data_IF_691466220247
#
_entry.id   IF_691466220247
#
_cell.length_a   1.000
_cell.length_b   1.000
_cell.length_c   1.000
_cell.angle_alpha   90.00
_cell.angle_beta   90.00
_cell.angle_gamma   90.00
#
_symmetry.space_group_name_H-M   'P 1'
#
loop_
_entity.id
_entity.type
_entity.pdbx_description
1 polymer ?
#
# COMPACT_ATOMS: atom_id res chain seq x y z
N UNK A 1 -2.24 -16.25 12.27
CA UNK A 1 -1.00 -17.23 11.59
C UNK A 1 -0.69 -18.21 10.61
N UNK A 2 -1.62 -19.69 11.70
CA UNK A 2 -1.17 -20.32 11.05
C UNK A 2 -2.43 -21.11 9.78
N UNK A 3 -3.42 -20.25 9.50
CA UNK A 3 -4.76 -20.40 8.43
C UNK A 3 -4.06 -19.55 7.29
N UNK A 4 -2.94 -18.06 7.64
CA UNK A 4 -2.33 -17.67 6.44
C UNK A 4 -1.03 -18.12 5.89
N UNK A 5 -0.48 -19.29 6.92
CA UNK A 5 0.64 -20.14 6.05
C UNK A 5 -0.21 -21.14 5.34
N UNK A 6 -1.00 -21.60 5.59
CA UNK A 6 -2.13 -22.85 4.90
C UNK A 6 -2.38 -21.72 3.86
N UNK A 7 -2.76 -21.02 3.40
CA UNK A 7 -3.11 -20.28 2.12
C UNK A 7 -2.24 -19.81 1.21
N UNK A 8 -1.51 -19.39 1.68
CA UNK A 8 0.42 -19.12 0.91
C UNK A 8 1.12 -20.14 0.50
N UNK A 9 0.86 -21.15 0.90
CA UNK A 9 1.38 -22.38 0.50
C UNK A 9 0.37 -23.05 -1.21
N UNK A 10 -0.51 -22.70 -0.95
CA UNK A 10 -1.52 -22.93 -2.27
C UNK A 10 -0.96 -22.25 -3.30
N UNK A 11 0.04 -20.84 -3.48
CA UNK A 11 0.79 -20.07 -4.27
C UNK A 11 2.28 -20.60 -4.70
N UNK A 12 2.14 -22.03 -3.92
CA UNK A 12 3.54 -22.36 -4.70
C UNK A 12 3.97 -23.13 -5.36
N UNK A 13 5.03 -23.32 -6.13
CA UNK A 13 4.79 -24.08 -7.94
C UNK A 13 6.21 -25.66 -7.32
N UNK A 14 6.35 -25.78 -7.93
CA UNK A 14 6.73 -27.69 -7.83
C UNK A 14 8.12 -27.10 -7.80
N UNK A 15 8.51 -26.14 -8.44
CA UNK A 15 10.32 -25.66 -8.43
C UNK A 15 10.55 -25.10 -7.21
N UNK A 16 9.94 -24.26 -6.42
CA UNK A 16 10.06 -23.77 -5.15
C UNK A 16 9.29 -22.22 -5.30
N UNK A 17 9.31 -21.99 -6.07
CA UNK A 17 8.71 -20.61 -6.37
C UNK A 17 7.27 -19.98 -5.93
N UNK A 18 6.93 -18.98 -5.87
CA UNK A 18 5.30 -17.95 -5.60
C UNK A 18 5.44 -17.36 -6.72
N UNK A 19 3.63 -17.33 -6.98
CA UNK A 19 3.50 -16.36 -8.08
C UNK A 19 1.83 -16.22 -7.20
N UNK A 20 1.24 -15.20 -7.99
CA UNK A 20 0.32 -14.20 -7.60
C UNK A 20 -1.18 -15.10 -7.43
N UNK A 21 -0.89 -16.30 -8.17
CA UNK A 21 -2.18 -17.16 -8.63
C UNK A 21 -1.64 -18.41 -8.21
N UNK A 22 -0.25 -19.08 -8.11
CA UNK A 22 0.08 -20.15 -8.01
C UNK A 22 -0.09 -20.77 -9.49
N UNK A 23 0.02 -21.99 -9.11
CA UNK A 23 0.20 -22.95 -10.26
C UNK A 23 -1.04 -23.02 -11.31
N UNK A 24 -2.53 -22.60 -10.38
CA UNK A 24 -3.64 -22.51 -11.32
C UNK A 24 -3.93 -21.35 -12.81
N UNK A 25 -2.77 -20.69 -12.83
CA UNK A 25 -3.42 -19.72 -13.98
C UNK A 25 -1.89 -19.61 -15.20
N UNK A 26 -1.11 -20.40 -14.98
CA UNK A 26 0.34 -20.80 -15.65
C UNK A 26 1.00 -19.99 -16.09
N UNK A 27 1.03 -19.23 -14.57
CA UNK A 27 2.24 -18.04 -14.11
C UNK A 27 3.25 -18.75 -13.87
N UNK A 28 4.58 -18.09 -13.97
CA UNK A 28 6.12 -18.30 -13.98
C UNK A 28 5.75 -18.06 -12.82
N UNK A 29 6.96 -18.90 -11.70
CA UNK A 29 7.15 -17.86 -10.36
C UNK A 29 7.71 -16.71 -10.63
N UNK A 30 7.52 -15.61 -9.68
CA UNK A 30 7.68 -14.46 -9.46
C UNK A 30 8.94 -14.85 -8.58
N UNK A 31 10.36 -13.56 -8.70
CA UNK A 31 11.48 -13.61 -8.36
C UNK A 31 11.34 -12.66 -7.28
N UNK A 32 10.71 -11.29 -7.06
CA UNK A 32 10.39 -10.49 -5.83
C UNK A 32 9.34 -11.36 -4.97
N UNK A 33 8.18 -11.81 -5.18
CA UNK A 33 7.36 -12.36 -4.15
C UNK A 33 8.05 -13.79 -3.28
N UNK A 34 8.60 -14.63 -4.39
CA UNK A 34 9.22 -15.67 -3.57
C UNK A 34 10.53 -14.87 -2.54
N UNK A 35 10.96 -14.11 -2.44
CA UNK A 35 11.77 -13.50 -1.64
C UNK A 35 11.17 -13.15 -0.32
N UNK A 36 9.98 -11.73 -0.56
CA UNK A 36 9.04 -11.71 0.22
C UNK A 36 8.37 -12.93 0.83
N UNK A 37 8.00 -13.73 0.47
CA UNK A 37 7.36 -14.94 0.92
C UNK A 37 8.61 -15.50 2.06
N UNK A 38 9.36 -15.86 1.62
CA UNK A 38 10.69 -16.43 2.16
C UNK A 38 11.32 -15.84 3.43
N UNK A 39 11.26 -14.13 3.01
CA UNK A 39 11.82 -13.43 4.70
C UNK A 39 10.59 -13.35 5.44
N UNK A 40 9.15 -13.75 5.27
CA UNK A 40 8.20 -13.31 5.92
C UNK A 40 7.94 -15.08 6.77
N UNK A 41 8.42 -16.23 5.83
CA UNK A 41 8.05 -17.49 6.80
C UNK A 41 9.54 -17.72 7.62
N UNK A 42 10.34 -17.06 6.96
CA UNK A 42 11.42 -17.43 8.19
C UNK A 42 11.45 -16.33 9.33
N UNK A 43 10.81 -15.33 9.39
CA UNK A 43 10.25 -14.14 10.30
C UNK A 43 8.99 -15.30 11.53
N UNK A 44 8.30 -15.57 10.80
CA UNK A 44 7.33 -16.60 11.25
C UNK A 44 7.52 -17.74 11.90
N UNK A 45 8.57 -18.29 11.48
CA UNK A 45 9.11 -19.46 11.94
C UNK A 45 9.71 -18.97 13.42
N UNK A 46 10.12 -18.35 14.13
CA UNK A 46 9.85 -17.95 15.28
C UNK A 46 8.76 -18.17 16.15
N UNK A 47 8.17 -18.10 15.81
CA UNK A 47 6.16 -18.27 16.35
C UNK A 47 5.46 -19.26 16.17
N UNK A 48 6.14 -19.84 14.65
CA UNK A 48 4.52 -20.65 14.65
C UNK A 48 5.66 -22.02 13.82
N UNK A 49 5.72 -23.45 13.35
CA UNK A 49 6.00 -24.13 13.06
C UNK A 49 5.82 -23.99 11.73
N UNK A 50 6.96 -24.42 11.19
CA UNK A 50 7.04 -24.32 9.15
C UNK A 50 7.97 -25.12 8.85
N UNK A 51 7.73 -25.84 7.85
CA UNK A 51 8.64 -27.08 6.97
C UNK A 51 9.78 -26.36 6.52
N UNK A 52 10.84 -26.52 7.12
CA UNK A 52 12.25 -25.82 6.60
C UNK A 52 12.17 -26.57 4.68
N UNK A 53 11.97 -27.18 4.32
CA UNK A 53 11.37 -27.58 3.06
C UNK A 53 11.03 -26.68 2.36
N UNK A 54 9.94 -25.80 2.97
CA UNK A 54 9.73 -24.58 2.29
C UNK A 54 10.64 -23.67 1.75
N UNK A 55 11.15 -23.34 3.10
CA UNK A 55 12.29 -22.29 3.21
C UNK A 55 13.94 -22.66 2.48
N UNK A 56 14.06 -23.70 2.33
CA UNK A 56 14.95 -24.59 1.25
C UNK A 56 14.65 -24.27 -0.13
N UNK A 57 13.40 -24.71 -0.60
CA UNK A 57 13.24 -24.51 -2.18
C UNK A 57 13.03 -23.07 -2.59
N UNK A 58 12.75 -22.29 -1.39
CA UNK A 58 12.46 -21.01 -2.35
C UNK A 58 14.01 -20.34 -2.57
N UNK A 59 15.16 -21.06 -1.18
CA UNK A 59 16.58 -20.67 -1.65
C UNK A 59 16.81 -21.12 -2.48
N UNK A 60 16.82 -22.13 -3.19
CA UNK A 60 17.27 -23.20 -4.22
C UNK A 60 16.82 -22.03 -5.23
N UNK A 61 15.58 -21.80 -5.70
CA UNK A 61 14.90 -21.31 -6.33
C UNK A 61 15.89 -19.63 -6.89
N UNK A 62 16.01 -18.69 -5.61
CA UNK A 62 16.49 -17.96 -5.95
C UNK A 62 18.04 -18.19 -6.37
N UNK A 63 18.77 -18.71 -6.04
CA UNK A 63 20.67 -19.18 -5.97
C UNK A 63 20.22 -19.26 -7.59
N UNK A 64 19.51 -20.16 -8.02
CA UNK A 64 19.48 -20.44 -9.56
C UNK A 64 19.06 -18.84 -10.55
N UNK A 65 18.43 -18.19 -9.81
CA UNK A 65 18.22 -17.00 -10.36
C UNK A 65 19.48 -15.55 -9.77
N UNK A 66 20.54 -16.19 -9.42
CA UNK A 66 21.32 -15.15 -9.52
C UNK A 66 22.61 -15.07 -10.69
N UNK A 67 22.79 -14.24 -11.13
CA UNK A 67 23.56 -13.79 -12.12
C UNK A 67 25.25 -13.85 -11.81
N UNK A 68 25.95 -14.21 -12.90
CA UNK A 68 27.36 -13.87 -12.50
C UNK A 68 27.71 -12.84 -11.61
N UNK A 69 27.40 -11.74 -12.09
CA UNK A 69 27.72 -10.08 -11.33
C UNK A 69 27.41 -9.72 -10.21
N UNK A 70 26.52 -11.35 -9.76
CA UNK A 70 25.67 -11.04 -8.11
C UNK A 70 24.68 -10.78 -8.18
N UNK A 71 23.66 -10.21 -9.01
CA UNK A 71 22.45 -9.25 -9.14
C UNK A 71 21.69 -10.86 -9.65
N UNK A 72 20.34 -10.25 -9.19
CA UNK A 72 19.44 -11.47 -9.03
C UNK A 72 18.13 -10.68 -10.37
N UNK A 73 17.94 -11.73 -11.66
CA UNK A 73 16.88 -11.86 -12.36
C UNK A 73 15.93 -12.11 -12.55
N UNK A 74 14.92 -11.19 -12.73
CA UNK A 74 13.66 -10.37 -12.62
C UNK A 74 12.85 -11.30 -13.54
N UNK A 75 12.32 -12.59 -13.16
CA UNK A 75 11.33 -12.73 -13.77
C UNK A 75 9.58 -13.10 -12.89
N UNK A 76 8.73 -13.02 -14.09
CA UNK A 76 7.70 -13.28 -13.86
C UNK A 76 7.01 -11.73 -13.60
N UNK A 77 6.16 -11.04 -13.51
CA UNK A 77 5.17 -9.65 -13.49
C UNK A 77 5.16 -9.30 -12.09
N UNK A 78 6.07 -8.01 -11.69
CA UNK A 78 5.87 -7.48 -10.32
C UNK A 78 4.50 -6.69 -10.68
N UNK A 79 3.21 -6.78 -9.70
CA UNK A 79 2.07 -5.79 -10.00
C UNK A 79 2.23 -4.49 -9.77
N UNK A 80 3.13 -4.79 -8.75
CA UNK A 80 3.33 -2.90 -7.98
C UNK A 80 4.47 -2.19 -9.18
N UNK A 81 3.63 -1.86 -10.47
CA UNK A 81 5.06 -1.08 -11.21
C UNK A 81 4.75 0.66 -10.44
N UNK A 82 4.11 0.96 -9.33
CA UNK A 82 4.42 1.95 -9.02
C UNK A 82 5.78 2.70 -8.48
N UNK A 83 6.29 1.25 -8.52
CA UNK A 83 7.85 1.41 -8.31
C UNK A 83 8.73 1.15 -9.56
N UNK A 84 8.62 1.06 -10.99
CA UNK A 84 8.99 1.20 -11.54
C UNK A 84 10.05 2.36 -12.18
N UNK A 85 10.26 3.28 -11.30
CA UNK A 85 11.16 4.36 -10.67
C UNK A 85 12.52 3.57 -9.89
N UNK A 86 12.06 2.31 -9.33
CA UNK A 86 13.04 2.04 -8.39
C UNK A 86 12.73 0.30 -7.50
N UNK A 87 12.21 -0.53 -8.41
CA UNK A 87 11.58 -1.92 -8.27
C UNK A 87 11.61 -3.09 -9.60
N UNK A 88 11.75 -2.32 -10.53
CA UNK A 88 11.69 -2.47 -11.83
C UNK A 88 13.16 -2.65 -12.91
N UNK A 89 14.03 -1.86 -11.34
CA UNK A 89 15.31 -2.12 -12.03
C UNK A 89 16.15 -3.35 -11.32
N UNK A 90 17.29 -3.50 -12.08
CA UNK A 90 17.57 -4.46 -11.78
C UNK A 90 18.65 -4.46 -9.84
N UNK A 91 18.84 -3.31 -9.90
CA UNK A 91 19.43 -2.50 -8.60
C UNK A 91 18.42 -2.78 -7.85
N UNK A 92 17.36 -2.26 -7.65
CA UNK A 92 16.67 -2.76 -6.55
C UNK A 92 15.91 -3.99 -6.32
N UNK A 93 15.68 -4.43 -7.31
CA UNK A 93 15.40 -5.73 -6.85
C UNK A 93 16.47 -6.51 -6.13
N UNK A 94 17.96 -6.46 -6.76
CA UNK A 94 18.81 -6.84 -5.71
C UNK A 94 18.82 -6.85 -4.39
N UNK A 95 19.08 -5.44 -4.19
CA UNK A 95 18.77 -4.82 -2.98
C UNK A 95 17.66 -5.14 -1.93
N UNK A 96 16.69 -5.32 -2.44
CA UNK A 96 15.19 -6.02 -2.38
C UNK A 96 15.60 -7.41 -1.28
N UNK A 97 16.06 -8.37 -2.55
CA UNK A 97 16.63 -9.63 -1.91
C UNK A 97 18.19 -9.92 -1.15
N UNK A 98 18.53 -8.71 -1.72
CA UNK A 98 19.93 -9.04 0.00
C UNK A 98 19.24 -8.65 1.53
N UNK A 99 18.18 -8.02 1.48
CA UNK A 99 17.13 -7.28 2.68
C UNK A 99 16.55 -8.60 3.22
N UNK A 100 15.63 -9.25 1.79
CA UNK A 100 15.32 -10.49 2.17
C UNK A 100 16.25 -11.69 2.94
N UNK A 101 17.08 -11.51 2.85
CA UNK A 101 18.19 -12.38 2.82
C UNK A 101 18.93 -12.67 4.06
N UNK A 102 19.37 -10.95 4.31
CA UNK A 102 19.64 -10.55 5.27
C UNK A 102 18.82 -10.46 6.85
N UNK A 103 17.52 -10.60 6.67
CA UNK A 103 16.99 -10.37 7.59
C UNK A 103 16.35 -11.93 8.11
N UNK A 104 16.98 -12.66 6.87
CA UNK A 104 17.15 -14.65 7.38
C UNK A 104 17.87 -15.21 8.43
N UNK A 105 18.46 -14.10 9.20
CA UNK A 105 20.26 -14.62 9.58
C UNK A 105 20.93 -15.22 8.74
N UNK A 106 20.90 -15.08 7.25
CA UNK A 106 22.02 -16.32 6.84
C UNK A 106 23.58 -15.19 6.50
N UNK A 107 24.51 -16.17 7.23
CA UNK A 107 25.64 -15.41 6.85
C UNK A 107 26.23 -15.00 6.52
N UNK A 108 27.08 -12.96 5.92
CA UNK A 108 27.23 -12.54 5.04
C UNK A 108 28.67 -13.50 4.06
N UNK A 109 29.16 -14.32 4.88
CA UNK A 109 29.93 -15.58 4.15
C UNK A 109 28.82 -16.18 2.98
N UNK A 110 27.52 -16.36 3.04
CA UNK A 110 26.66 -17.37 2.51
C UNK A 110 27.04 -16.58 0.86
N UNK A 111 27.36 -17.30 -0.02
CA UNK A 111 27.74 -17.45 -1.55
C UNK A 111 26.59 -15.87 -2.35
N UNK A 112 25.42 -16.23 -1.86
CA UNK A 112 24.22 -15.70 -2.12
C UNK A 112 24.25 -14.03 -1.64
N UNK A 113 24.60 -13.78 -0.25
CA UNK A 113 24.72 -12.42 0.38
C UNK A 113 26.16 -11.64 -0.47
N UNK A 114 27.17 -12.74 -0.41
CA UNK A 114 28.00 -11.84 -0.47
C UNK A 114 28.37 -11.81 -2.24
N UNK A 115 27.85 -12.28 -2.75
CA UNK A 115 27.76 -12.04 -4.19
C UNK A 115 26.73 -10.91 -4.54
N UNK A 116 25.83 -10.41 -3.96
CA UNK A 116 24.30 -9.31 -3.92
C UNK A 116 25.24 -8.52 -3.73
N UNK A 117 26.02 -8.37 -2.22
CA UNK A 117 26.08 -7.05 -1.37
C UNK A 117 27.86 -6.43 -2.59
N UNK A 118 28.64 -7.22 -3.31
CA UNK A 118 29.05 -6.77 -3.81
C UNK A 118 29.06 -6.14 -5.45
N UNK A 119 27.47 -6.63 -5.76
CA UNK A 119 27.21 -5.79 -6.11
C UNK A 119 26.93 -4.81 -6.21
N UNK A 120 26.15 -4.73 -5.34
CA UNK A 120 25.06 -3.29 -4.61
C UNK A 120 26.52 -2.19 -4.26
N UNK A 121 27.44 -2.98 -4.16
CA UNK A 121 28.51 -1.84 -3.33
C UNK A 121 29.30 -1.39 -5.09
N UNK A 122 29.01 -1.83 -5.49
CA UNK A 122 29.74 -1.30 -7.42
C UNK A 122 28.41 -0.39 -7.55
N UNK A 123 26.97 -0.85 -7.78
CA UNK A 123 26.36 -0.10 -7.96
C UNK A 123 26.07 1.17 -7.11
N UNK A 124 26.47 1.55 -5.91
CA UNK A 124 26.70 2.39 -5.03
C UNK A 124 27.39 3.49 -5.36
N UNK A 125 28.60 3.37 -6.71
CA UNK A 125 29.38 5.04 -7.10
C UNK A 125 28.82 4.93 -8.04
N UNK A 126 27.26 4.49 -8.64
CA UNK A 126 26.71 5.22 -9.84
C UNK A 126 26.37 7.08 -9.52
N UNK A 127 26.38 8.07 -10.32
CA UNK A 127 26.52 8.89 -10.29
C UNK A 127 24.66 9.40 -10.26
N UNK A 128 23.74 8.57 -10.72
CA UNK A 128 22.61 8.73 -10.45
C UNK A 128 22.19 7.18 -9.92
N UNK A 129 21.48 7.48 -8.41
CA UNK A 129 20.52 6.38 -7.87
C UNK A 129 19.46 6.46 -7.71
N UNK A 130 18.29 6.33 -7.77
CA UNK A 130 16.60 6.67 -7.93
C UNK A 130 16.65 6.75 -6.67
N UNK A 131 15.52 7.68 -5.49
CA UNK A 131 15.51 7.85 -4.45
C UNK A 131 15.17 6.94 -3.41
N UNK A 132 14.23 5.82 -4.17
CA UNK A 132 14.07 4.41 -3.78
C UNK A 132 14.88 3.59 -3.82
N UNK A 133 15.45 3.30 -4.70
CA UNK A 133 16.89 2.32 -4.57
C UNK A 133 17.62 2.65 -3.37
N UNK A 134 18.01 3.88 -3.58
CA UNK A 134 19.08 4.27 -2.09
C UNK A 134 18.84 4.27 -1.13
N UNK A 135 16.80 4.27 -0.87
CA UNK A 135 16.12 3.90 0.41
C UNK A 135 16.13 2.23 0.89
N UNK A 136 16.17 1.23 -0.25
CA UNK A 136 16.58 -0.13 -0.21
C UNK A 136 18.33 0.11 0.40
N UNK A 137 19.24 0.24 -0.54
CA UNK A 137 20.42 0.46 -0.62
C UNK A 137 21.19 0.72 0.70
N UNK A 138 20.63 1.67 1.35
CA UNK A 138 20.72 2.26 3.13
C UNK A 138 20.37 1.38 3.72
N UNK A 139 19.38 0.59 4.15
CA UNK A 139 19.05 -0.35 4.67
C UNK A 139 19.87 -1.35 4.31
N UNK A 140 19.91 -1.94 3.26
CA UNK A 140 20.40 -3.22 3.30
C UNK A 140 21.76 -3.54 3.35
N UNK A 141 22.90 -1.93 3.40
CA UNK A 141 24.62 -1.94 4.13
C UNK A 141 24.40 -1.53 5.86
N UNK A 142 23.17 -1.04 6.14
CA UNK A 142 22.83 -1.13 7.29
C UNK A 142 22.61 -2.66 8.06
N UNK A 143 22.00 -3.61 7.69
CA UNK A 143 22.11 -4.77 7.94
C UNK A 143 23.28 -5.82 7.74
N UNK A 144 23.94 -5.19 6.72
CA UNK A 144 25.28 -5.99 6.46
C UNK A 144 26.85 -5.04 7.07
N UNK A 145 26.40 -4.35 8.24
CA UNK A 145 27.41 -4.15 8.68
C UNK A 145 27.92 -3.20 8.04
N UNK A 146 27.94 -2.79 6.64
CA UNK A 146 28.53 -1.54 6.33
C UNK A 146 28.75 -0.09 6.29
N UNK A 147 29.21 0.19 7.63
CA UNK A 147 28.95 1.77 7.71
C UNK A 147 29.23 2.72 6.52
N UNK A 148 30.55 2.81 6.08
CA UNK A 148 30.51 3.91 5.11
C UNK A 148 29.64 4.17 3.95
N UNK A 149 28.97 2.69 3.13
CA UNK A 149 27.84 2.76 2.42
C UNK A 149 26.88 2.74 3.44
N UNK A 150 26.65 2.95 3.97
CA UNK A 150 25.63 2.99 4.69
C UNK A 150 25.05 4.67 4.65
N UNK A 151 25.98 5.26 5.35
CA UNK A 151 26.40 6.67 5.43
C UNK A 151 26.43 7.49 4.38
N UNK A 152 27.02 6.92 3.10
CA UNK A 152 27.13 7.54 1.86
C UNK A 152 25.32 7.62 1.32
N UNK A 153 24.84 6.56 1.57
CA UNK A 153 23.15 6.22 1.09
C UNK A 153 23.20 7.28 2.16
N UNK A 154 22.69 7.55 2.86
CA UNK A 154 21.80 8.20 3.99
C UNK A 154 22.69 9.97 3.66
N UNK A 155 23.57 10.04 3.14
CA UNK A 155 23.55 11.54 3.24
C UNK A 155 23.25 12.22 2.44
N UNK A 156 22.95 11.35 0.43
CA UNK A 156 22.94 11.63 -0.10
C UNK A 156 20.63 11.43 -0.10
N UNK A 157 20.71 10.79 0.47
CA UNK A 157 18.81 10.78 0.76
C UNK A 157 18.72 12.14 1.49
N UNK A 158 19.33 12.45 2.25
CA UNK A 158 19.49 13.25 3.55
C UNK A 158 19.16 15.34 2.34
N UNK A 159 19.76 15.09 1.81
CA UNK A 159 19.82 15.88 0.26
C UNK A 159 18.33 16.02 -0.22
N UNK A 160 17.88 14.60 0.01
CA UNK A 160 16.82 14.95 -1.25
C UNK A 160 15.43 15.14 -0.19
N UNK A 161 15.89 14.96 1.34
CA UNK A 161 14.54 14.55 2.01
C UNK A 161 13.58 15.90 1.61
N UNK A 162 12.25 15.33 1.80
CA UNK A 162 11.17 16.68 2.16
C UNK A 162 10.92 17.03 3.56
N UNK A 163 11.18 18.53 3.86
CA UNK A 163 10.99 18.78 5.33
C UNK A 163 9.62 19.46 5.63
N UNK A 164 9.04 18.88 6.11
CA UNK A 164 7.54 20.12 6.38
C UNK A 164 6.70 20.03 7.66
N UNK A 165 6.76 21.05 8.93
CA UNK A 165 6.41 21.12 10.04
C UNK A 165 7.08 20.08 11.02
N UNK A 166 8.42 19.95 10.89
CA UNK A 166 8.90 18.96 11.80
C UNK A 166 9.18 17.45 11.36
N UNK A 167 8.32 17.41 10.30
CA UNK A 167 8.16 15.73 9.90
C UNK A 167 9.25 15.96 8.51
N UNK A 168 10.11 14.43 8.54
CA UNK A 168 10.64 14.48 7.30
C UNK A 168 10.46 12.93 6.69
N UNK A 169 10.01 13.15 4.98
CA UNK A 169 10.06 12.03 4.14
C UNK A 169 10.52 12.01 3.02
N UNK A 170 10.04 11.60 1.92
CA UNK A 170 10.72 11.22 0.78
C UNK A 170 9.79 10.97 -0.49
N UNK A 171 9.90 11.64 -1.20
CA UNK A 171 9.18 11.45 -2.64
C UNK A 171 9.98 11.40 -3.72
N UNK A 172 8.71 10.90 -4.91
CA UNK A 172 9.39 10.83 -6.47
C UNK A 172 9.65 11.92 -6.89
N UNK A 173 10.94 12.36 -8.02
CA UNK A 173 10.82 13.30 -8.53
C UNK A 173 9.82 13.89 -9.66
N UNK A 174 9.17 12.61 -9.96
CA UNK A 174 7.94 12.92 -11.21
C UNK A 174 6.48 13.21 -10.84
N UNK A 175 6.64 13.47 -9.13
CA UNK A 175 5.31 13.60 -9.01
C UNK A 175 4.85 15.08 -9.08
N UNK A 176 3.75 15.46 -10.22
CA UNK A 176 3.07 16.56 -10.33
C UNK A 176 2.29 16.59 -8.78
N UNK A 177 2.64 17.53 -8.43
CA UNK A 177 1.73 18.10 -7.07
C UNK A 177 0.19 18.38 -7.83
N UNK A 178 -0.75 17.72 -7.67
CA UNK A 178 -2.19 17.69 -7.59
C UNK A 178 -2.13 18.71 -6.22
N UNK A 179 -2.18 19.80 -6.53
CA UNK A 179 -2.88 20.71 -5.39
C UNK A 179 -4.46 21.20 -5.82
N UNK A 180 -5.00 20.24 -5.45
CA UNK A 180 -6.63 20.25 -5.44
C UNK A 180 -6.48 21.62 -4.58
N UNK A 181 -7.08 22.53 -4.97
CA UNK A 181 -7.73 24.23 -3.92
C UNK A 181 -9.24 23.35 -3.19
N UNK A 182 -9.23 22.05 -2.76
CA UNK A 182 -10.28 21.92 -1.82
C UNK A 182 -10.01 22.32 -0.33
N UNK A 183 -10.51 23.14 0.31
CA UNK A 183 -10.18 22.94 1.58
C UNK A 183 -10.65 22.02 2.45
N UNK A 184 -9.33 21.51 3.38
CA UNK A 184 -9.50 20.12 3.95
C UNK A 184 -9.35 19.13 3.41
N UNK A 185 -9.42 19.11 1.89
CA UNK A 185 -8.49 17.76 1.40
C UNK A 185 -7.36 17.91 1.31
N UNK A 186 -6.63 16.71 1.08
CA UNK A 186 -5.16 16.50 0.80
C UNK A 186 -5.27 15.34 -0.21
N UNK A 187 -4.56 15.04 -0.83
CA UNK A 187 -4.23 13.34 -1.48
C UNK A 187 -3.49 12.57 -0.75
N UNK A 188 -3.98 11.35 -0.63
CA UNK A 188 -3.06 10.46 0.12
C UNK A 188 -1.83 10.22 -0.09
N UNK A 189 -0.84 9.89 0.40
CA UNK A 189 0.67 9.48 -0.13
C UNK A 189 0.45 8.28 -0.91
N UNK A 190 1.13 8.23 -1.66
CA UNK A 190 1.55 7.09 -2.57
C UNK A 190 2.17 5.69 -1.76
N UNK A 191 1.80 4.66 -2.03
CA UNK A 191 2.14 3.99 -1.23
C UNK A 191 3.50 3.68 -1.12
N UNK A 192 3.88 3.73 -2.11
CA UNK A 192 5.85 3.55 -2.28
C UNK A 192 6.27 4.60 -1.72
N UNK A 193 5.49 6.06 -1.46
CA UNK A 193 6.55 7.01 -0.39
C UNK A 193 6.59 6.89 0.66
N UNK A 194 5.48 6.31 1.27
CA UNK A 194 5.51 5.81 2.91
C UNK A 194 6.21 4.31 2.73
N UNK A 195 6.79 3.40 1.43
CA UNK A 195 8.08 2.63 1.82
C UNK A 195 9.32 2.59 1.75
N UNK A 196 9.08 3.92 0.91
CA UNK A 196 10.90 4.60 0.80
C UNK A 196 10.56 5.05 2.40
N UNK A 197 9.83 5.69 2.64
CA UNK A 197 10.15 6.24 3.69
C UNK A 197 10.50 5.21 5.26
N UNK A 198 10.07 4.35 5.18
CA UNK A 198 9.94 3.43 6.21
C UNK A 198 10.92 2.44 5.80
N UNK A 199 11.89 2.31 4.97
CA UNK A 199 13.21 2.07 4.52
C UNK A 199 14.22 2.60 5.54
N UNK A 200 13.63 3.90 5.15
CA UNK A 200 14.96 5.07 5.94
C UNK A 200 14.91 4.90 7.55
N UNK A 201 13.86 5.01 7.61
CA UNK A 201 13.43 4.50 9.36
C UNK A 201 14.19 3.61 9.39
N UNK A 202 14.27 2.55 8.78
CA UNK A 202 15.06 1.17 9.21
C UNK A 202 16.30 1.18 8.58
N UNK A 203 17.01 2.02 8.49
CA UNK A 203 18.18 2.26 8.22
C UNK A 203 18.88 2.94 9.64
N UNK A 204 18.14 3.89 9.96
CA UNK A 204 18.69 4.69 11.24
C UNK A 204 17.89 3.14 12.43
N UNK A 205 16.98 2.57 12.79
CA UNK A 205 16.66 1.82 13.78
C UNK A 205 17.09 0.81 13.95
N UNK A 206 17.90 -0.06 13.03
CA UNK A 206 18.48 -1.38 12.89
C UNK A 206 18.58 -1.55 14.21
N UNK A 207 18.17 -2.77 14.97
CA UNK A 207 18.48 -3.68 16.37
C UNK A 207 20.33 -3.96 16.34
N UNK A 208 21.04 -4.16 15.32
CA UNK A 208 22.18 -3.96 15.79
C UNK A 208 23.50 -2.86 15.83
N UNK A 209 22.72 -1.73 15.85
CA UNK A 209 23.17 -0.40 15.42
C UNK A 209 22.58 0.85 16.65
N UNK A 210 23.24 0.68 17.96
CA UNK A 210 22.83 1.63 18.85
C UNK A 210 22.87 2.92 18.32
N UNK A 211 21.42 3.71 18.39
CA UNK A 211 21.36 4.28 17.15
C UNK A 211 22.06 5.88 18.28
N UNK A 212 22.87 6.76 17.40
CA UNK A 212 23.18 7.99 18.29
C UNK A 212 22.44 8.37 18.32
N UNK A 213 22.25 9.58 19.59
CA UNK A 213 21.19 10.85 19.70
C UNK A 213 21.16 11.69 18.42
N UNK A 214 21.31 11.96 18.08
CA UNK A 214 21.35 12.69 16.67
C UNK A 214 20.51 11.88 15.22
N UNK A 215 20.99 10.70 15.29
CA UNK A 215 20.12 9.53 14.30
C UNK A 215 18.73 9.74 15.06
N UNK A 216 18.67 9.21 15.86
CA UNK A 216 17.29 8.97 16.72
C UNK A 216 16.45 10.56 17.01
N UNK A 217 16.93 11.99 16.93
CA UNK A 217 16.36 12.55 16.47
C UNK A 217 15.68 13.01 15.10
N UNK A 218 16.60 12.20 13.80
CA UNK A 218 16.41 12.27 12.55
C UNK A 218 15.00 11.06 12.31
N UNK A 219 15.04 9.79 13.19
CA UNK A 219 13.86 8.81 13.16
C UNK A 219 12.86 9.05 13.84
N UNK A 220 12.75 10.17 14.64
CA UNK A 220 11.09 10.83 15.40
C UNK A 220 10.75 11.55 14.43
N UNK A 221 11.69 12.94 13.77
CA UNK A 221 11.70 13.03 12.51
C UNK A 221 10.30 12.28 11.53
N UNK A 222 11.00 11.15 11.31
CA UNK A 222 10.65 10.71 9.62
C UNK A 222 9.39 9.95 10.73
N UNK A 223 9.28 8.88 11.66
CA UNK A 223 8.33 8.47 12.54
C UNK A 223 6.78 9.68 12.48
N UNK A 224 6.92 11.53 12.56
CA UNK A 224 6.08 12.03 12.35
C UNK A 224 5.16 12.28 11.26
N UNK A 225 6.06 11.44 9.74
CA UNK A 225 5.40 11.07 9.08
C UNK A 225 4.49 9.95 8.84
N UNK A 226 5.35 9.07 9.19
CA UNK A 226 4.60 7.75 9.00
C UNK A 226 3.44 7.57 9.92
N UNK A 227 1.85 6.83 9.58
CA UNK A 227 1.14 7.06 10.31
C UNK A 227 0.84 5.80 11.22
N UNK A 228 1.21 5.93 12.49
CA UNK A 228 1.16 5.26 13.60
C UNK A 228 -0.26 4.18 14.09
N UNK A 229 -0.67 4.31 13.39
CA UNK A 229 -2.08 3.67 13.70
C UNK A 229 -2.74 2.71 12.79
N UNK A 230 -3.00 1.49 12.90
CA UNK A 230 -3.10 0.10 12.51
C UNK A 230 -4.94 -0.08 12.38
N UNK A 231 -5.43 0.94 12.83
CA UNK A 231 -7.21 0.32 13.07
C UNK A 231 -7.81 1.54 11.43
N UNK A 232 -7.92 0.66 10.62
CA UNK A 232 -9.10 0.72 9.33
C UNK A 232 -9.35 1.86 8.90
N UNK A 233 -9.01 2.22 7.27
CA UNK A 233 -10.73 1.92 6.71
C UNK A 233 -11.53 2.97 7.00
N UNK A 234 -11.58 3.65 7.61
CA UNK A 234 -12.83 5.03 7.45
C UNK A 234 -12.32 6.68 7.67
N UNK A 235 -11.76 6.94 6.68
CA UNK A 235 -11.57 8.27 5.59
C UNK A 235 -10.53 9.13 6.51
N UNK A 236 -9.27 8.86 6.32
CA UNK A 236 -8.81 10.04 6.82
C UNK A 236 -8.40 11.36 5.74
N UNK A 237 -9.16 12.45 6.94
CA UNK A 237 -8.64 13.48 5.89
C UNK A 237 -8.16 14.28 7.07
N UNK A 238 -7.06 14.71 7.28
CA UNK A 238 -6.23 15.10 8.63
C UNK A 238 -5.07 15.82 7.67
N UNK A 239 -5.22 17.34 7.82
CA UNK A 239 -3.92 18.67 7.50
C UNK A 239 -2.62 18.47 7.84
N UNK A 240 -2.06 17.42 8.90
CA UNK A 240 -1.09 17.52 9.54
C UNK A 240 -0.06 16.06 9.35
N UNK A 241 -0.45 15.00 8.68
CA UNK A 241 0.83 14.05 8.33
C UNK A 241 0.75 13.66 6.65
N UNK A 242 1.94 13.96 6.18
CA UNK A 242 2.15 13.59 4.66
C UNK A 242 2.01 12.40 4.21
N UNK A 243 2.26 11.00 5.17
CA UNK A 243 2.35 9.66 4.71
C UNK A 243 1.11 8.95 5.66
N UNK A 244 0.56 8.84 4.61
CA UNK A 244 -0.96 8.04 5.18
C UNK A 244 -1.56 7.01 4.99
N UNK A 245 -0.60 5.85 4.44
CA UNK A 245 -0.78 4.44 4.02
C UNK A 245 -0.37 3.76 4.80
N UNK A 246 -1.04 2.78 6.01
CA UNK A 246 -0.52 1.71 6.19
C UNK A 246 -0.80 0.81 6.18
N UNK A 247 -0.59 0.43 4.75
CA UNK A 247 -0.50 -0.87 3.77
C UNK A 247 0.55 -1.37 3.56
N UNK A 248 1.44 -0.95 3.77
CA UNK A 248 3.19 -1.65 3.61
C UNK A 248 3.63 -2.41 4.92
N UNK A 249 3.59 -3.12 4.92
CA UNK A 249 4.69 -4.55 5.93
C UNK A 249 5.41 -3.59 6.38
N UNK A 250 6.44 -2.73 5.71
CA UNK A 250 7.79 -2.32 6.07
C UNK A 250 7.48 -1.32 7.15
N UNK A 251 6.60 -0.48 6.62
CA UNK A 251 6.36 0.67 8.11
C UNK A 251 5.75 0.00 9.05
N UNK A 252 4.94 -0.88 9.31
CA UNK A 252 4.90 -1.46 10.62
C UNK A 252 6.31 -2.53 11.27
N UNK A 253 7.10 -3.09 10.61
CA UNK A 253 8.33 -2.91 10.92
C UNK A 253 9.24 -1.97 11.26
N UNK A 254 9.39 -0.72 10.26
CA UNK A 254 10.49 0.24 10.85
C UNK A 254 9.27 0.56 12.51
N UNK A 255 7.80 0.60 12.25
CA UNK A 255 7.58 1.51 13.75
C UNK A 255 7.80 0.37 14.94
N UNK A 256 7.72 -0.70 14.84
CA UNK A 256 7.73 -1.34 15.68
C UNK A 256 9.76 -1.31 16.26
N UNK A 257 10.08 -1.92 15.08
CA UNK A 257 12.09 -1.24 15.75
C UNK A 257 12.25 -0.47 16.39
N UNK A 258 11.65 1.01 15.91
CA UNK A 258 11.62 2.04 16.63
C UNK A 258 11.45 2.46 17.75
N UNK A 259 9.85 1.72 18.16
CA UNK A 259 9.16 1.03 18.87
C UNK A 259 10.33 0.53 20.12
N UNK A 260 10.97 -0.45 20.02
CA UNK A 260 12.00 -1.51 20.71
C UNK A 260 13.29 -0.47 21.44
N UNK A 261 13.72 0.37 20.57
CA UNK A 261 14.51 1.15 21.20
C UNK A 261 14.00 2.61 21.75
N UNK A 262 12.45 3.24 21.68
CA UNK A 262 12.20 4.70 22.48
C UNK A 262 11.28 4.37 23.69
N UNK A 263 10.83 2.77 23.58
CA UNK A 263 9.84 2.39 24.41
C UNK A 263 10.52 2.19 25.60
N UNK A 264 9.65 3.00 27.04
CA UNK A 264 10.11 3.27 28.47
C UNK A 264 9.22 2.48 28.94
N UNK A 265 9.29 1.44 29.78
CA UNK A 265 8.31 0.46 30.58
C UNK A 265 7.76 1.32 31.68
N UNK A 266 8.34 2.63 32.51
CA UNK A 266 8.46 3.40 33.29
C UNK A 266 7.89 4.88 33.02
N UNK A 267 7.57 5.05 31.47
CA UNK A 267 6.56 6.18 31.04
C UNK A 267 5.67 6.91 31.87
N UNK A 268 6.37 8.41 32.47
CA UNK A 268 5.16 9.10 33.22
C UNK A 268 4.00 8.93 32.53
N UNK A 269 3.12 8.75 32.84
CA UNK A 269 1.86 9.17 32.54
C UNK A 269 1.57 10.58 31.88
N UNK A 270 0.81 10.46 30.59
CA UNK A 270 0.67 11.42 29.75
C UNK A 270 -0.67 12.10 30.19
N UNK A 271 -0.85 13.80 29.86
CA UNK A 271 -1.99 14.38 30.46
C UNK A 271 -2.47 15.13 29.26
N UNK A 272 -3.21 15.39 28.63
CA UNK A 272 -3.95 15.98 27.57
C UNK A 272 -4.71 17.16 27.86
N UNK A 273 -5.00 18.69 27.98
CA UNK A 273 -5.87 19.04 27.99
C UNK A 273 -6.59 19.78 26.94
N UNK A 274 -7.54 19.52 26.22
CA UNK A 274 -8.73 20.33 25.09
C UNK A 274 -9.23 21.22 25.51
N UNK A 275 -8.89 22.48 25.08
CA UNK A 275 -9.59 23.48 24.94
C UNK A 275 -10.32 24.33 23.65
N UNK A 276 -11.10 25.16 23.97
CA UNK A 276 -11.65 26.05 22.67
C UNK A 276 -11.70 27.66 23.37
N UNK A 277 -10.92 28.33 23.25
CA UNK A 277 -10.56 29.54 23.77
C UNK A 277 -10.40 29.43 25.24
N UNK A 278 -11.29 30.22 26.59
CA UNK A 278 -11.19 30.04 27.98
C UNK A 278 -11.89 28.45 28.24
N UNK A 279 -12.89 27.81 27.42
CA UNK A 279 -13.37 26.49 27.64
C UNK A 279 -12.79 25.34 27.27
N UNK A 280 -12.30 24.79 28.90
CA UNK A 280 -11.80 23.58 28.85
C UNK A 280 -13.06 22.25 28.46
N UNK A 281 -12.79 21.71 27.41
CA UNK A 281 -13.39 21.04 26.40
C UNK A 281 -13.49 19.48 26.82
N UNK A 282 -12.40 18.87 27.24
CA UNK A 282 -11.70 17.18 27.75
C UNK A 282 -10.43 17.77 28.07
N UNK A 283 -10.52 16.60 29.24
CA UNK A 283 -8.94 16.10 29.69
C UNK A 283 -8.97 14.76 29.25
N UNK A 284 -7.78 14.33 29.05
CA UNK A 284 -7.19 13.00 28.32
C UNK A 284 -5.88 12.38 29.77
N UNK A 285 -6.19 11.35 30.63
CA UNK A 285 -4.92 10.62 30.93
C UNK A 285 -4.26 9.59 30.33
N UNK A 286 -3.39 9.13 29.97
CA UNK A 286 -2.67 8.03 29.68
C UNK A 286 -1.56 7.47 30.24
N UNK A 287 -2.13 6.59 31.24
CA UNK A 287 -0.89 5.50 31.43
C UNK A 287 -0.67 4.33 30.67
N UNK A 288 0.14 3.15 31.90
CA UNK A 288 0.40 1.99 31.12
C UNK A 288 -0.61 0.87 31.18
N UNK A 289 -2.02 1.52 31.88
CA UNK A 289 -3.16 0.82 31.91
C UNK A 289 -3.97 0.70 30.37
N UNK A 290 -3.70 1.97 30.15
CA UNK A 290 -4.78 2.32 29.49
C UNK A 290 -4.33 3.42 28.16
N UNK A 291 -2.98 2.57 28.11
CA UNK A 291 -2.53 3.41 26.60
C UNK A 291 -2.08 2.80 25.33
N UNK A 292 -3.31 1.58 25.42
CA UNK A 292 -3.85 0.69 24.05
C UNK A 292 -5.33 1.33 23.97
N UNK A 293 -5.97 2.00 24.66
CA UNK A 293 -7.47 2.46 24.64
C UNK A 293 -7.64 4.16 24.01
N UNK A 294 -8.72 4.26 22.75
CA UNK A 294 -8.87 4.87 21.92
C UNK A 294 -9.54 5.67 23.06
N UNK A 295 -9.17 7.09 22.82
CA UNK A 295 -10.26 8.26 23.72
C UNK A 295 -10.62 9.41 22.57
N UNK A 296 -11.77 10.01 22.44
CA UNK A 296 -12.09 10.95 21.70
C UNK A 296 -12.73 11.54 22.40
N UNK A 297 -13.35 13.20 21.77
CA UNK A 297 -14.42 13.75 22.38
C UNK A 297 -14.41 14.74 21.06
N UNK A 298 -15.78 14.42 20.41
CA UNK A 298 -16.22 14.86 19.57
C UNK A 298 -16.01 16.65 19.74
N UNK A 299 -15.93 17.66 18.34
CA UNK A 299 -15.71 18.86 18.17
C UNK A 299 -16.84 19.63 18.09
N UNK A 300 -17.26 20.28 19.49
CA UNK A 300 -18.43 21.19 18.86
C UNK A 300 -18.59 21.77 17.64
N UNK A 301 -18.01 22.77 16.63
CA UNK A 301 -18.16 23.09 15.50
C UNK A 301 -17.09 23.21 14.53
N UNK A 302 -17.03 22.98 13.51
CA UNK A 302 -15.89 23.14 12.15
C UNK A 302 -16.68 24.09 11.55
N UNK A 303 -15.39 24.93 11.26
CA UNK A 303 -14.26 25.07 11.79
C UNK A 303 -14.48 26.01 12.86
N UNK A 304 -13.36 25.21 13.37
CA UNK A 304 -13.40 25.97 15.19
C UNK A 304 -11.65 25.99 15.36
N UNK A 305 -11.22 26.79 16.26
CA UNK A 305 -10.31 26.86 17.01
C UNK A 305 -9.70 26.52 18.04
N UNK A 306 -9.28 25.55 18.46
CA UNK A 306 -9.27 24.06 19.23
C UNK A 306 -7.40 24.17 19.64
N UNK A 307 -6.98 23.82 21.03
CA UNK A 307 -5.74 24.53 21.48
C UNK A 307 -5.57 22.82 22.83
N UNK A 308 -4.96 21.92 22.32
CA UNK A 308 -4.14 20.67 23.15
C UNK A 308 -2.73 20.86 23.75
N UNK A 309 -3.23 21.15 25.28
CA UNK A 309 -1.67 21.23 25.83
C UNK A 309 -1.12 19.95 26.39
N UNK A 310 -0.39 19.33 26.20
CA UNK A 310 -0.08 18.20 26.29
C UNK A 310 1.54 17.98 27.57
N UNK A 311 1.10 17.35 28.21
CA UNK A 311 2.41 16.59 29.36
C UNK A 311 2.65 14.75 28.59
N UNK A 312 3.99 14.58 28.96
CA UNK A 312 4.37 12.97 28.16
C UNK A 312 4.55 12.98 26.75
N UNK A 313 4.66 11.74 26.37
CA UNK A 313 4.57 11.92 25.34
C UNK A 313 2.98 10.56 24.63
N UNK A 314 2.22 11.32 23.54
CA UNK A 314 0.78 10.29 23.14
C UNK A 314 1.12 11.43 21.83
N UNK A 315 -0.30 10.56 21.14
CA UNK A 315 -0.68 10.01 19.91
C UNK A 315 -2.07 10.75 20.12
N UNK A 316 -2.01 12.25 19.43
CA UNK A 316 -3.03 12.80 19.03
C UNK A 316 -3.76 13.40 17.58
N UNK A 317 -4.57 12.55 17.08
CA UNK A 317 -5.22 12.94 15.81
C UNK A 317 -7.20 13.81 16.14
N UNK A 318 -7.03 14.40 14.83
CA UNK A 318 -8.21 14.67 14.54
C UNK A 318 -8.49 14.24 13.36
N UNK A 319 -10.06 14.05 12.85
CA UNK A 319 -10.91 13.01 12.00
C UNK A 319 -11.88 14.19 11.54
N UNK A 320 -12.03 14.54 10.22
CA UNK A 320 -13.29 15.27 9.42
C UNK A 320 -13.97 14.54 8.69
N UNK A 321 -15.22 14.00 8.45
CA UNK A 321 -15.64 13.31 7.62
C UNK A 321 -16.91 14.30 7.04
N UNK A 322 -16.85 14.75 5.70
CA UNK A 322 -18.15 15.45 4.93
C UNK A 322 -18.22 14.71 3.28
N UNK A 323 -18.85 14.93 2.76
CA UNK A 323 -19.17 14.44 1.46
C UNK A 323 -18.81 15.59 0.42
N UNK A 324 -18.42 15.02 -0.51
CA UNK A 324 -17.90 16.09 -1.54
C UNK A 324 -18.51 15.35 -2.94
N UNK A 325 -19.01 16.43 -4.06
CA UNK A 325 -19.17 15.91 -5.01
C UNK A 325 -17.91 14.94 -6.05
N UNK A 326 -18.12 13.88 -6.24
CA UNK A 326 -16.79 13.31 -7.24
C UNK A 326 -16.00 14.57 -8.33
N UNK A 327 -14.74 14.84 -7.87
CA UNK A 327 -14.17 15.59 -8.72
C UNK A 327 -14.13 15.40 -10.68
N UNK A 328 -14.74 16.08 -11.40
CA UNK A 328 -14.43 15.28 -12.63
C UNK A 328 -12.64 15.99 -12.82
N UNK A 329 -12.13 15.01 -12.73
CA UNK A 329 -10.68 15.09 -12.51
C UNK A 329 -10.35 14.46 -14.22
N UNK A 330 -8.57 14.89 -14.73
CA UNK A 330 -8.01 14.81 -15.71
C UNK A 330 -7.59 12.91 -14.78
N UNK A 331 -7.96 11.65 -14.76
CA UNK A 331 -7.72 11.01 -14.68
C UNK A 331 -6.86 9.47 -15.09
N UNK A 332 -5.95 8.99 -14.73
CA UNK A 332 -5.01 8.49 -15.30
C UNK A 332 -5.83 6.73 -15.77
N UNK A 333 -7.16 6.61 -15.43
CA UNK A 333 -8.18 5.51 -15.87
C UNK A 333 -9.21 6.10 -16.68
N UNK A 334 -9.54 6.14 -17.91
CA UNK A 334 -11.13 6.01 -18.58
C UNK A 334 -11.95 5.35 -18.71
N UNK A 335 -12.87 5.67 -17.80
CA UNK A 335 -13.91 4.18 -17.28
C UNK A 335 -15.07 4.86 -18.41
N UNK A 336 -15.50 4.24 -18.75
CA UNK A 336 -17.15 4.26 -19.48
C UNK A 336 -18.18 3.51 -19.21
N UNK A 337 -18.93 3.51 -18.77
CA UNK A 337 -19.89 2.10 -18.17
C UNK A 337 -21.42 2.95 -18.88
N UNK A 338 -21.74 1.52 -19.28
CA UNK A 338 -23.36 1.73 -19.78
C UNK A 338 -24.02 0.13 -19.85
N UNK A 339 -25.72 0.89 -19.99
CA UNK A 339 -26.06 -0.41 -19.64
C UNK A 339 -26.80 -1.21 -20.63
N UNK A 340 -27.14 -2.63 -20.90
CA UNK A 340 -27.55 -3.06 -22.41
C UNK A 340 -28.78 -3.69 -21.95
N UNK A 341 -29.90 -3.43 -22.36
CA UNK A 341 -30.05 -2.21 -23.41
C UNK A 341 -29.90 -1.02 -22.60
N UNK A 342 -30.28 0.12 -23.61
CA UNK A 342 -29.74 1.75 -22.82
C UNK A 342 -31.09 1.85 -22.18
N UNK A 343 -32.13 1.44 -23.31
CA UNK A 343 -33.38 2.39 -23.05
C UNK A 343 -34.56 0.92 -22.41
N UNK A 344 -35.53 1.32 -21.48
CA UNK A 344 -36.11 0.04 -21.22
C UNK A 344 -37.16 -0.56 -22.51
N UNK A 345 -36.48 -1.72 -23.13
CA UNK A 345 -37.19 -2.34 -23.89
C UNK A 345 -37.45 -3.70 -23.82
N UNK A 346 -38.94 -3.41 -23.32
CA UNK A 346 -39.53 -5.13 -23.08
C UNK A 346 -39.56 -5.51 -22.02
N UNK A 347 -40.37 -5.88 -21.20
CA UNK A 347 -41.00 -6.44 -19.97
C UNK A 347 -39.21 -6.73 -19.25
N UNK A 348 -38.38 -7.57 -20.11
CA UNK A 348 -37.30 -8.42 -19.46
C UNK A 348 -36.42 -7.41 -18.92
N UNK A 349 -36.60 -6.04 -19.62
CA UNK A 349 -35.61 -4.77 -19.31
C UNK A 349 -35.91 -4.93 -17.74
N UNK A 350 -36.51 -4.50 -16.85
CA UNK A 350 -37.28 -4.53 -15.72
C UNK A 350 -36.79 -5.35 -15.00
N UNK A 351 -36.36 -6.70 -15.30
CA UNK A 351 -35.74 -8.00 -14.33
C UNK A 351 -34.71 -8.11 -14.50
N UNK A 352 -34.30 -8.20 -15.47
CA UNK A 352 -32.59 -8.40 -16.16
C UNK A 352 -32.19 -7.76 -17.56
N UNK A 353 -30.77 -7.12 -16.82
CA UNK A 353 -30.32 -5.98 -17.78
C UNK A 353 -28.57 -6.22 -17.90
N UNK A 354 -27.91 -6.25 -18.80
CA UNK A 354 -26.41 -6.03 -18.27
C UNK A 354 -25.66 -4.60 -17.89
N UNK A 355 -24.84 -5.17 -17.36
CA UNK A 355 -23.95 -3.89 -17.04
C UNK A 355 -22.36 -3.88 -18.10
N UNK A 356 -22.50 -2.81 -18.75
CA UNK A 356 -21.13 -2.89 -19.88
C UNK A 356 -20.26 -1.96 -19.54
N UNK A 357 -18.94 -2.01 -19.65
CA UNK A 357 -17.72 -1.43 -19.47
C UNK A 357 -16.93 -1.48 -19.85
N UNK A 358 -15.83 0.04 -20.40
CA UNK A 358 -14.88 -0.21 -21.00
C UNK A 358 -13.76 0.53 -20.35
N UNK A 359 -12.37 -0.43 -19.58
CA UNK A 359 -11.81 0.58 -19.30
C UNK A 359 -10.71 0.75 -20.03
N UNK A 360 -9.56 1.72 -20.09
CA UNK A 360 -8.44 1.81 -20.23
C UNK A 360 -7.28 2.76 -19.69
N UNK A 361 -6.03 2.53 -19.38
CA UNK A 361 -5.12 3.40 -19.13
C UNK A 361 -4.39 4.63 -19.51
N UNK A 362 -4.48 5.72 -19.35
CA UNK A 362 -4.39 6.96 -19.99
C UNK A 362 -2.85 7.36 -19.26
N UNK A 363 -2.61 7.04 -18.45
CA UNK A 363 -1.69 7.78 -17.28
C UNK A 363 -0.09 7.21 -17.69
N UNK A 364 1.05 7.62 -17.26
CA UNK A 364 2.75 7.94 -17.74
C UNK A 364 3.30 6.64 -17.75
N UNK A 365 2.28 5.32 -17.29
CA UNK A 365 3.29 4.50 -17.53
C UNK A 365 2.35 3.33 -18.41
N UNK A 366 3.21 2.39 -19.03
CA UNK A 366 2.99 1.49 -20.19
C UNK A 366 1.63 0.79 -19.82
N UNK A 367 1.62 0.35 -19.09
CA UNK A 367 0.13 -0.10 -17.94
C UNK A 367 0.39 0.18 -16.99
N UNK A 368 -1.34 -0.16 -16.09
CA UNK A 368 -1.17 0.22 -15.20
C UNK A 368 -0.72 -0.84 -14.13
N UNK A 369 -0.77 -0.88 -12.61
CA UNK A 369 -0.63 -2.14 -11.84
C UNK A 369 -1.41 -3.10 -11.60
N UNK A 370 -1.81 -3.92 -10.67
CA UNK A 370 -3.17 -4.43 -10.92
C UNK A 370 -4.15 -3.51 -10.27
N UNK A 371 -5.21 -3.54 -11.44
CA UNK A 371 -6.22 -2.34 -11.15
C UNK A 371 -7.75 -3.14 -10.45
N UNK A 372 -7.98 -2.13 -9.34
CA UNK A 372 -9.40 -3.04 -9.17
C UNK A 372 -10.54 -1.86 -9.46
N UNK A 373 -11.53 -2.88 -10.26
CA UNK A 373 -13.03 -2.59 -10.74
C UNK A 373 -13.79 -3.03 -9.37
N UNK A 374 -14.09 -2.03 -8.78
CA UNK A 374 -15.69 -1.81 -7.85
C UNK A 374 -17.06 -1.63 -8.60
N UNK A 375 -17.79 -2.65 -8.55
CA UNK A 375 -18.81 -2.04 -9.14
C UNK A 375 -19.91 -2.23 -7.78
N UNK A 376 -20.87 -1.13 -7.43
CA UNK A 376 -21.66 -0.43 -6.55
C UNK A 376 -23.07 -1.17 -7.32
N UNK A 377 -24.20 -2.38 -6.87
CA UNK A 377 -25.32 -2.45 -7.28
C UNK A 377 -26.51 -1.70 -7.32
N UNK A 378 -27.24 -1.31 -7.80
CA UNK A 378 -28.70 -0.53 -7.43
C UNK A 378 -29.48 -1.56 -6.28
N UNK A 379 -30.13 -0.31 -5.87
CA UNK A 379 -30.88 -1.26 -4.76
C UNK A 379 -31.57 -1.92 -5.33
N UNK A 380 -31.92 -3.20 -4.76
CA UNK A 380 -32.65 -3.83 -5.10
C UNK A 380 -32.08 -5.56 -6.10
N UNK A 381 -30.74 -5.00 -6.68
CA UNK A 381 -30.42 -5.62 -8.00
C UNK A 381 -29.11 -6.40 -7.57
N UNK A 382 -28.96 -7.76 -8.12
CA UNK A 382 -28.10 -8.67 -7.60
C UNK A 382 -27.43 -9.18 -8.95
N UNK A 383 -25.80 -9.02 -8.79
CA UNK A 383 -25.36 -9.72 -10.08
C UNK A 383 -25.28 -11.01 -10.32
N UNK A 384 -25.53 -11.60 -11.50
CA UNK A 384 -25.94 -13.36 -12.06
C UNK A 384 -24.24 -13.76 -12.04
N UNK A 385 -24.47 -14.56 -10.88
CA UNK A 385 -22.64 -15.37 -10.82
C UNK A 385 -22.32 -16.04 -11.59
N UNK A 386 -23.11 -16.34 -12.61
CA UNK A 386 -22.62 -17.48 -13.77
C UNK A 386 -21.83 -16.66 -14.87
N UNK A 387 -22.70 -14.92 -14.99
CA UNK A 387 -22.38 -14.19 -15.58
C UNK A 387 -20.96 -13.41 -15.40
N UNK A 388 -20.81 -13.45 -13.56
CA UNK A 388 -19.64 -12.33 -13.80
C UNK A 388 -18.33 -13.32 -14.02
N UNK A 389 -18.36 -14.48 -14.14
CA UNK A 389 -17.36 -15.43 -14.37
C UNK A 389 -16.86 -14.51 -16.12
N UNK A 390 -16.09 -13.61 -15.97
CA UNK A 390 -15.81 -13.11 -16.94
C UNK A 390 -14.47 -13.92 -17.66
N UNK A 391 -14.71 -14.17 -18.88
CA UNK A 391 -13.19 -15.28 -19.35
C UNK A 391 -12.43 -14.42 -19.26
N UNK A 392 -11.91 -13.53 -18.67
CA UNK A 392 -10.64 -12.33 -18.87
C UNK A 392 -10.14 -11.07 -17.69
N UNK A 393 -11.28 -11.99 -16.61
CA UNK A 393 -10.17 -11.60 -15.29
C UNK A 393 -8.83 -12.09 -15.21
N UNK A 394 -8.14 -11.35 -15.15
CA UNK A 394 -6.94 -11.95 -15.08
C UNK A 394 -6.12 -12.34 -13.65
N UNK A 395 -6.88 -11.44 -12.35
CA UNK A 395 -6.35 -12.14 -11.26
C UNK A 395 -7.55 -12.05 -10.32
N UNK A 396 -8.91 -12.48 -11.14
CA UNK A 396 -10.06 -13.12 -10.20
C UNK A 396 -11.18 -12.18 -9.88
N UNK A 397 -11.95 -12.63 -9.42
CA UNK A 397 -12.96 -11.93 -9.22
C UNK A 397 -13.88 -12.26 -7.11
N UNK A 398 -14.31 -10.73 -6.56
CA UNK A 398 -14.51 -10.87 -5.29
C UNK A 398 -15.94 -10.94 -5.28
N UNK A 399 -17.13 -11.49 -4.62
CA UNK A 399 -18.67 -10.86 -5.30
C UNK A 399 -18.69 -11.02 -3.12
N UNK A 400 -18.44 -9.64 -2.79
CA UNK A 400 -19.33 -9.03 -1.91
C UNK A 400 -20.15 -8.40 -1.65
N UNK A 401 -21.75 -9.12 -1.52
CA UNK A 401 -23.32 -8.41 -1.81
C UNK A 401 -23.05 -6.85 -1.09
N UNK A 402 -23.37 -5.86 -1.56
CA UNK A 402 -23.70 -5.63 -3.10
C UNK A 402 -22.59 -5.10 -4.23
N UNK A 403 -21.39 -5.47 -4.06
CA UNK A 403 -20.56 -4.96 -4.53
C UNK A 403 -19.25 -6.23 -5.62
N UNK A 404 -18.63 -6.14 -6.85
CA UNK A 404 -18.40 -6.72 -7.12
C UNK A 404 -16.62 -6.39 -6.99
N UNK A 405 -15.89 -7.01 -6.91
CA UNK A 405 -14.53 -6.61 -7.08
C UNK A 405 -13.69 -7.22 -8.39
N UNK A 406 -13.36 -6.88 -9.08
CA UNK A 406 -12.24 -8.08 -10.84
C UNK A 406 -10.88 -7.27 -10.65
N UNK A 407 -10.30 -7.59 -10.31
CA UNK A 407 -9.04 -7.46 -10.54
C UNK A 407 -8.54 -7.73 -11.96
N UNK A 408 -7.72 -7.01 -12.34
CA UNK A 408 -7.26 -6.66 -13.97
C UNK A 408 -5.78 -5.87 -13.98
N UNK A 409 -4.96 -6.21 -15.12
CA UNK A 409 -4.11 -5.51 -15.38
C UNK A 409 -4.46 -4.76 -16.65
N UNK A 410 -4.51 -3.18 -16.65
CA UNK A 410 -5.25 -2.29 -17.70
C UNK A 410 -3.78 -1.42 -18.57
N UNK A 411 -4.43 -1.66 -19.88
CA UNK A 411 -3.19 -1.18 -20.79
C UNK A 411 -3.96 0.07 -21.29
N UNK A 412 -2.91 0.82 -22.37
CA UNK A 412 -3.69 1.88 -23.34
C UNK A 412 -4.76 1.53 -23.90
N UNK A 413 -4.79 -0.01 -24.86
CA UNK A 413 -5.82 -0.57 -25.48
C UNK A 413 -7.08 -0.79 -24.11
N UNK A 414 -8.22 0.00 -25.11
CA UNK A 414 -9.66 -0.23 -24.17
C UNK A 414 -10.06 -1.82 -23.99
N UNK A 415 -10.69 -2.19 -23.03
CA UNK A 415 -10.72 -3.52 -22.67
C UNK A 415 -12.35 -3.40 -21.90
N UNK A 416 -13.18 -4.37 -22.50
CA UNK A 416 -14.08 -4.13 -22.40
C UNK A 416 -15.08 -5.39 -21.94
N UNK A 417 -15.72 -5.15 -20.73
CA UNK A 417 -16.52 -6.53 -19.73
C UNK A 417 -17.82 -6.02 -19.95
N UNK A 418 -18.46 -7.38 -19.76
CA UNK A 418 -19.98 -7.39 -19.44
C UNK A 418 -20.89 -8.26 -18.34
N UNK A 419 -21.93 -8.07 -17.46
CA UNK A 419 -22.31 -8.85 -16.92
C UNK A 419 -23.65 -8.83 -16.53
N UNK A 420 -24.70 -9.65 -16.13
CA UNK A 420 -26.09 -9.57 -15.96
C UNK A 420 -26.46 -9.53 -14.53
N UNK A 421 -26.91 -8.41 -14.41
CA UNK A 421 -27.77 -8.02 -13.15
C UNK A 421 -29.20 -8.68 -13.03
N UNK A 422 -29.99 -8.94 -12.12
CA UNK A 422 -31.54 -9.22 -12.08
C UNK A 422 -31.90 -8.42 -11.07
N UNK A 423 -33.20 -8.16 -11.01
CA UNK A 423 -33.99 -7.54 -9.88
C UNK A 423 -34.13 -8.43 -8.51
N UNK A 424 -33.86 -8.61 -7.24
CA UNK A 424 -34.11 -8.83 -6.38
C UNK A 424 -35.30 -8.43 -5.65
N UNK A 425 -35.36 -7.38 -5.20
CA UNK A 425 -36.33 -6.67 -4.78
C UNK A 425 -36.61 -5.54 -5.23
N UNK A 426 -37.72 -5.09 -5.10
CA UNK A 426 -38.38 -4.03 -6.24
C UNK A 426 -38.39 -2.98 -5.24
N UNK A 427 -37.44 -2.07 -5.87
CA UNK A 427 -37.51 -0.77 -5.22
C UNK A 427 -37.57 0.59 -5.73
N UNK A 428 -38.60 1.85 -5.22
CA UNK A 428 -38.81 2.68 -6.13
C UNK A 428 -37.67 3.92 -6.07
N UNK A 429 -37.83 5.16 -6.89
CA UNK A 429 -36.76 6.27 -6.61
C UNK A 429 -35.24 5.94 -6.96
N UNK A 430 -34.78 4.67 -7.90
CA UNK A 430 -33.65 4.29 -8.10
C UNK A 430 -32.41 5.27 -8.50
N UNK A 431 -31.31 5.62 -7.28
CA UNK A 431 -30.48 6.67 -7.74
C UNK A 431 -29.37 5.97 -8.65
N UNK A 432 -28.62 6.94 -9.38
CA UNK A 432 -27.38 6.03 -10.19
C UNK A 432 -26.72 5.22 -9.14
N UNK A 433 -25.73 4.20 -9.29
CA UNK A 433 -25.13 3.84 -9.03
C UNK A 433 -23.83 3.74 -9.71
N UNK A 434 -22.69 3.24 -8.68
CA UNK A 434 -21.27 4.02 -8.83
C UNK A 434 -20.45 2.19 -9.66
N UNK A 435 -19.65 2.72 -10.29
CA UNK A 435 -18.28 1.93 -10.62
C UNK A 435 -17.45 2.91 -10.50
N UNK A 436 -16.12 2.21 -9.65
CA UNK A 436 -14.82 3.37 -9.13
C UNK A 436 -14.19 2.18 -10.00
N UNK A 437 -12.79 2.49 -10.75
CA UNK A 437 -11.76 1.74 -11.17
C UNK A 437 -10.49 2.43 -10.47
N UNK A 438 -9.80 1.58 -9.71
CA UNK A 438 -8.68 2.18 -9.01
C UNK A 438 -7.49 1.36 -9.15
N UNK A 439 -6.10 1.91 -9.05
CA UNK A 439 -4.84 1.08 -8.64
C UNK A 439 -4.76 0.85 -7.55
N UNK A 440 -4.43 -0.61 -7.29
CA UNK A 440 -4.25 -1.21 -6.09
C UNK A 440 -2.88 -0.53 -4.97
N UNK A 441 -2.18 -0.36 -5.95
CA UNK A 441 -0.81 0.05 -5.01
C UNK A 441 -0.97 1.91 -5.13
N UNK A 442 -1.66 2.58 -6.00
CA UNK A 442 -1.81 4.14 -6.51
C UNK A 442 -3.45 4.25 -5.78
N UNK A 443 -3.51 4.24 -4.92
CA UNK A 443 -5.57 4.40 -4.43
C UNK A 443 -5.77 5.79 -5.17
N UNK A 444 -5.04 6.63 -5.32
CA UNK A 444 -5.32 8.44 -6.13
C UNK A 444 -5.31 8.21 -7.56
N UNK A 445 -4.43 7.37 -7.84
CA UNK A 445 -5.18 6.75 -9.70
C UNK A 445 -6.46 6.14 -9.57
N UNK A 446 -7.23 6.76 -9.82
CA UNK A 446 -8.62 6.23 -9.57
C UNK A 446 -9.93 7.25 -10.76
N UNK A 447 -10.65 6.52 -11.60
CA UNK A 447 -11.59 6.94 -12.60
C UNK A 447 -12.91 6.90 -11.38
N UNK A 448 -14.25 7.29 -12.03
CA UNK A 448 -15.50 7.03 -11.16
C UNK A 448 -15.97 7.64 -12.53
N UNK A 449 -17.57 6.28 -12.87
CA UNK A 449 -18.10 6.54 -13.56
C UNK A 449 -19.99 6.00 -13.03
N UNK A 450 -20.89 6.53 -13.13
CA UNK A 450 -22.13 6.44 -12.44
C UNK A 450 -23.03 5.67 -14.06
N UNK A 451 -23.89 4.72 -13.77
CA UNK A 451 -24.68 4.10 -14.73
C UNK A 451 -26.21 4.16 -14.13
N UNK A 452 -27.22 3.98 -14.63
CA UNK A 452 -28.65 3.77 -14.17
C UNK A 452 -29.40 2.33 -14.83
N UNK A 453 -30.38 2.36 -14.36
CA UNK A 453 -30.78 0.97 -14.34
C UNK A 453 -32.29 1.40 -15.73
N UNK A 454 -32.08 0.32 -16.67
CA UNK A 454 -32.72 1.42 -18.18
C UNK A 454 -33.99 1.56 -18.41
N UNK A 455 -34.79 0.91 -17.10
CA UNK A 455 -36.05 1.12 -16.57
C UNK A 455 -36.39 2.39 -15.55
N UNK A 456 -34.96 3.32 -15.05
CA UNK A 456 -34.91 4.25 -14.38
C UNK A 456 -35.82 5.58 -14.90
N UNK A 457 -36.89 5.92 -14.93
CA UNK A 457 -37.49 6.93 -15.52
C UNK A 457 -37.41 8.24 -14.18
N UNK A 458 -36.11 8.78 -14.67
CA UNK A 458 -35.92 10.15 -14.59
C UNK A 458 -37.16 11.10 -15.18
N UNK A 459 -38.00 11.32 -14.41
CA UNK A 459 -38.59 12.60 -14.72
C UNK A 459 -38.17 13.97 -15.53
N UNK A 460 -38.23 14.07 -16.77
CA UNK A 460 -38.50 15.60 -16.68
C UNK A 460 -39.88 16.54 -16.60
#
# INVERSE_FOLDING_TARGET
CLLGKKLQLNYKHNDGSYSTFGERGSMIGNTWLTAFVLKSFTQAAAFIFLDQKHIIDAQIFLTLRQLEDGSFQKIGSLLNNALKGGVDDRISLTAYITIALLEMPLPLTHVLVRNALHFLETEAQAEEIHVYTRALMAYAFTLAGNEEKRQEMLDALQKLAVKEDGSIHWERPEKQKKTLDLPYYHPQAPSAEVEMTSYVLLAYVAKELSPSQEELIIATAIVRCLPTDSQGMLGRYSNSTPCTNLDTVVALQALCQYRTITYSKDGVGAKVTLSSGDVSLAKFHVDSTNSLLLQCQDLPSVPGDYTAEVTGCIFMQTSLRYNIQPPQEESPFKLIVQTVPQNCTGPKAHQTFDIAFNISYTGQRVVSNMAIVQIKMLSGYIPVKSTVKLVHTFFGHLLINPIIYLGLQVSNLSQSYSFTVELETPVQGLKPALVKVYDYYETDDFAISEYIAPCSTGGV
#
